data_IF_642561586069
#
_entry.id   IF_642561586069
#
_cell.length_a   1.000
_cell.length_b   1.000
_cell.length_c   1.000
_cell.angle_alpha   90.00
_cell.angle_beta   90.00
_cell.angle_gamma   90.00
#
_symmetry.space_group_name_H-M   'P 1'
#
loop_
_entity.id
_entity.type
_entity.pdbx_description
1 polymer ?
#
# COMPACT_ATOMS: atom_id res chain seq x y z
N UNK A 1 27.76 5.02 8.69
CA UNK A 1 26.89 3.94 9.71
C UNK A 1 26.78 2.98 8.59
N UNK A 2 27.01 2.12 8.70
CA UNK A 2 27.36 0.99 7.59
C UNK A 2 26.07 -0.38 8.09
N UNK A 3 25.19 0.18 7.94
CA UNK A 3 23.64 -1.14 8.33
C UNK A 3 24.43 -2.54 7.37
N UNK A 4 24.43 -3.35 8.54
CA UNK A 4 24.55 -4.60 8.08
C UNK A 4 23.21 -5.11 6.64
N UNK A 5 23.66 -4.63 5.84
CA UNK A 5 22.22 -4.88 4.76
C UNK A 5 22.53 -7.23 4.61
N UNK A 6 21.40 -7.54 4.48
CA UNK A 6 21.76 -9.08 4.03
C UNK A 6 21.97 -8.86 2.53
N UNK A 7 22.58 -10.00 2.58
CA UNK A 7 22.83 -10.09 0.59
C UNK A 7 21.68 -10.04 0.05
N UNK A 8 21.09 -10.68 0.39
CA UNK A 8 19.20 -10.47 -1.09
C UNK A 8 19.40 -8.75 -0.97
N UNK A 9 19.26 -7.92 0.11
CA UNK A 9 18.88 -6.16 0.16
C UNK A 9 20.19 -6.01 -1.07
N UNK A 10 21.47 -6.13 -0.58
CA UNK A 10 22.55 -5.74 -1.63
C UNK A 10 22.20 -5.94 -2.83
N UNK A 11 21.76 -6.92 -3.29
CA UNK A 11 21.83 -7.74 -4.92
C UNK A 11 20.05 -6.81 -5.39
N UNK A 12 19.37 -6.77 -4.19
CA UNK A 12 18.40 -6.06 -4.93
C UNK A 12 18.57 -4.21 -5.40
N UNK A 13 19.19 -3.77 -4.14
CA UNK A 13 19.71 -2.44 -4.94
C UNK A 13 20.77 -2.36 -5.98
N UNK A 14 21.30 -3.57 -6.26
CA UNK A 14 22.35 -3.49 -6.86
C UNK A 14 21.48 -3.54 -8.61
N UNK A 15 20.47 -4.31 -8.75
CA UNK A 15 19.57 -4.62 -9.94
C UNK A 15 18.71 -3.65 -9.70
N UNK A 16 18.40 -2.65 -8.93
CA UNK A 16 17.34 -1.20 -8.64
C UNK A 16 18.44 -0.59 -9.43
N UNK A 17 20.01 -0.04 -9.49
CA UNK A 17 20.89 0.34 -9.89
C UNK A 17 20.76 0.55 -11.13
N UNK A 18 21.02 -1.04 -11.80
CA UNK A 18 21.00 -1.48 -12.91
C UNK A 18 19.80 -0.52 -13.63
N UNK A 19 18.62 -0.93 -12.97
CA UNK A 19 17.48 -0.59 -13.55
C UNK A 19 17.72 1.20 -14.01
N UNK A 20 17.57 1.88 -13.05
CA UNK A 20 18.21 3.08 -12.92
C UNK A 20 18.83 3.72 -14.29
N UNK A 21 20.11 3.01 -14.65
CA UNK A 21 21.26 2.95 -15.59
C UNK A 21 20.43 2.87 -16.48
N UNK A 22 19.58 1.51 -16.90
CA UNK A 22 18.93 1.79 -18.15
C UNK A 22 17.81 1.78 -18.73
N UNK A 23 17.44 3.02 -17.62
CA UNK A 23 16.22 3.85 -18.02
C UNK A 23 16.90 5.23 -17.81
N UNK A 24 18.09 5.46 -17.80
CA UNK A 24 19.37 6.72 -17.79
C UNK A 24 18.09 7.76 -16.54
N UNK A 25 18.34 7.47 -14.94
CA UNK A 25 17.21 8.06 -14.09
C UNK A 25 18.72 7.98 -13.62
N UNK A 26 18.47 9.21 -12.80
CA UNK A 26 20.16 9.79 -12.06
C UNK A 26 19.77 9.42 -10.72
N UNK A 27 18.59 8.92 -10.24
CA UNK A 27 18.08 8.57 -8.95
C UNK A 27 17.77 7.09 -8.84
N UNK A 28 18.04 6.08 -8.13
CA UNK A 28 17.08 5.04 -7.51
C UNK A 28 15.49 5.40 -6.92
N UNK A 29 14.66 5.46 -7.79
CA UNK A 29 13.65 5.54 -7.43
C UNK A 29 12.57 4.01 -6.71
N UNK A 30 11.85 4.36 -6.68
CA UNK A 30 11.02 2.82 -5.69
C UNK A 30 10.71 2.07 -6.86
N UNK A 31 10.44 2.55 -8.21
CA UNK A 31 10.04 1.29 -9.31
C UNK A 31 11.40 0.88 -9.34
N UNK A 32 12.47 1.69 -9.38
CA UNK A 32 13.42 0.70 -9.80
C UNK A 32 14.04 0.02 -8.84
N UNK A 33 13.59 -0.21 -7.20
CA UNK A 33 13.52 -0.86 -6.46
C UNK A 33 12.50 -2.43 -6.51
N UNK A 34 11.58 -1.94 -6.86
CA UNK A 34 10.71 -2.86 -7.12
C UNK A 34 11.07 -4.09 -8.49
N UNK A 35 11.95 -3.81 -9.48
CA UNK A 35 12.45 -4.07 -10.28
C UNK A 35 13.23 -4.84 -10.30
N UNK A 36 14.20 -4.49 -9.21
CA UNK A 36 15.11 -4.92 -8.48
C UNK A 36 15.33 -6.36 -7.81
N UNK A 37 13.83 -6.29 -6.98
CA UNK A 37 12.93 -7.17 -6.10
C UNK A 37 12.47 -8.35 -7.00
N UNK A 38 11.97 -7.56 -7.98
CA UNK A 38 11.35 -8.86 -9.19
C UNK A 38 12.31 -9.46 -9.64
N UNK A 39 13.56 -8.83 -10.17
CA UNK A 39 14.59 -9.88 -10.76
C UNK A 39 15.47 -10.44 -9.62
N UNK A 40 14.92 -10.44 -7.89
CA UNK A 40 15.91 -11.40 -7.38
C UNK A 40 14.88 -12.48 -6.89
N UNK A 41 15.30 -13.89 -7.80
CA UNK A 41 14.41 -14.59 -7.72
C UNK A 41 14.12 -15.46 -6.47
N UNK A 42 15.43 -15.37 -5.24
CA UNK A 42 14.86 -15.99 -3.76
C UNK A 42 14.37 -14.38 -2.69
N UNK A 43 13.96 -13.57 -3.77
CA UNK A 43 13.01 -12.59 -2.66
C UNK A 43 11.39 -12.79 -2.42
N UNK A 44 11.08 -12.71 -1.10
CA UNK A 44 9.55 -13.02 -0.92
C UNK A 44 8.27 -12.36 -2.20
N UNK A 45 9.12 -11.12 -2.30
CA UNK A 45 8.12 -10.76 -3.66
C UNK A 45 8.17 -11.38 -4.93
N UNK A 46 9.13 -12.35 -5.47
CA UNK A 46 9.02 -13.11 -6.24
C UNK A 46 8.15 -14.06 -5.82
N UNK A 47 7.43 -14.70 -4.68
CA UNK A 47 7.16 -15.64 -3.85
C UNK A 47 5.70 -15.24 -4.05
N UNK A 48 5.21 -14.21 -3.92
CA UNK A 48 4.00 -13.58 -3.76
C UNK A 48 3.50 -13.80 -5.74
N UNK A 49 2.58 -14.68 -5.97
CA UNK A 49 1.89 -15.13 -7.02
C UNK A 49 0.88 -14.41 -7.60
N UNK A 50 0.29 -13.12 -6.67
CA UNK A 50 -0.86 -12.68 -6.71
C UNK A 50 -1.03 -11.56 -7.34
N UNK A 51 -0.57 -10.15 -7.18
CA UNK A 51 -0.61 -9.08 -7.64
C UNK A 51 0.05 -7.97 -8.57
N UNK A 52 1.20 -8.65 -8.36
CA UNK A 52 1.77 -7.61 -9.82
C UNK A 52 1.79 -7.95 -11.29
N UNK A 53 0.89 -8.30 -11.85
CA UNK A 53 1.12 -8.01 -13.12
C UNK A 53 0.63 -6.27 -13.35
N UNK A 54 1.50 -5.36 -13.02
CA UNK A 54 1.50 -4.25 -14.14
C UNK A 54 2.64 -4.38 -14.78
N UNK A 55 1.80 -3.91 -16.50
CA UNK A 55 1.92 -4.23 -17.60
C UNK A 55 3.46 -3.61 -18.42
N UNK A 56 4.30 -4.86 -18.43
CA UNK A 56 5.07 -4.68 -19.38
C UNK A 56 4.74 -3.87 -20.80
N UNK A 57 4.36 -3.30 -21.39
CA UNK A 57 4.77 -2.43 -22.60
C UNK A 57 5.07 -0.92 -22.67
N UNK A 58 6.55 -0.83 -23.01
CA UNK A 58 6.29 0.79 -23.19
C UNK A 58 5.59 1.96 -22.50
N UNK A 59 5.99 2.48 -22.03
CA UNK A 59 5.97 4.42 -21.58
C UNK A 59 7.25 5.21 -21.45
N UNK A 60 7.48 6.06 -21.89
CA UNK A 60 8.23 6.89 -21.58
C UNK A 60 7.78 8.08 -21.33
N UNK A 61 8.90 8.47 -20.11
CA UNK A 61 8.46 10.14 -19.49
C UNK A 61 7.31 10.07 -18.22
N UNK A 62 7.70 10.28 -16.73
CA UNK A 62 7.00 10.52 -15.84
C UNK A 62 6.45 10.06 -14.95
N UNK A 63 6.38 9.68 -13.80
CA UNK A 63 5.17 9.48 -12.94
C UNK A 63 4.18 10.09 -13.25
N UNK A 64 3.48 10.04 -13.97
CA UNK A 64 2.07 10.70 -14.54
C UNK A 64 1.54 9.99 -13.34
N UNK A 65 0.83 10.41 -12.30
CA UNK A 65 -0.55 10.57 -12.10
C UNK A 65 -1.08 10.20 -13.11
N UNK A 66 -2.02 8.76 -13.18
CA UNK A 66 -2.98 9.06 -14.70
C UNK A 66 -3.54 10.23 -14.83
N UNK A 67 -3.17 11.01 -16.32
CA UNK A 67 -4.08 12.07 -16.43
C UNK A 67 -5.50 12.15 -16.60
N UNK A 68 -5.70 10.86 -16.42
CA UNK A 68 -7.43 11.25 -16.75
C UNK A 68 -7.21 10.07 -15.17
N UNK A 69 -7.47 10.15 -13.56
CA UNK A 69 -8.21 9.98 -12.54
C UNK A 69 -9.45 9.10 -13.51
N UNK A 70 -9.78 7.88 -13.15
CA UNK A 70 -11.27 7.30 -13.07
C UNK A 70 -11.92 8.54 -12.83
N UNK A 71 -13.24 8.78 -13.52
CA UNK A 71 -14.13 9.88 -13.18
C UNK A 71 -14.53 9.60 -12.39
N UNK A 72 -14.87 8.18 -11.59
CA UNK A 72 -14.82 7.75 -10.05
C UNK A 72 -14.01 7.80 -8.94
N UNK A 73 -12.87 8.15 -9.31
CA UNK A 73 -11.85 8.17 -9.02
C UNK A 73 -10.95 6.77 -8.80
N UNK A 74 -9.81 6.69 -7.58
CA UNK A 74 -8.88 5.47 -7.69
C UNK A 74 -9.75 4.66 -6.58
N UNK A 75 -10.75 5.08 -5.85
CA UNK A 75 -10.91 4.02 -4.78
C UNK A 75 -12.66 4.42 -4.97
N UNK A 76 -13.23 3.69 -5.90
CA UNK A 76 -14.89 4.19 -6.66
C UNK A 76 -15.74 3.94 -5.60
N UNK A 77 -15.43 2.69 -4.95
CA UNK A 77 -16.30 1.72 -4.00
C UNK A 77 -16.44 1.56 -2.80
N UNK A 78 -17.04 1.26 -1.53
CA UNK A 78 -16.48 0.77 -0.42
C UNK A 78 -15.91 -0.82 -0.39
N UNK A 79 -15.97 -1.68 -1.32
CA UNK A 79 -15.58 -2.87 -1.27
C UNK A 79 -14.26 -2.45 -1.29
N UNK A 80 -13.51 -1.78 -2.69
CA UNK A 80 -12.43 -1.37 -3.15
C UNK A 80 -11.43 -0.75 -1.63
N UNK A 81 -12.27 0.06 -0.90
CA UNK A 81 -11.87 0.22 0.20
C UNK A 81 -11.49 -0.43 0.89
N UNK A 82 -12.52 -1.36 1.45
CA UNK A 82 -11.93 -2.41 2.41
C UNK A 82 -10.87 -3.48 2.16
N UNK A 83 -11.13 -3.64 0.89
CA UNK A 83 -9.64 -4.63 0.05
C UNK A 83 -8.40 -3.90 0.15
N UNK A 84 -8.17 -2.05 -0.01
CA UNK A 84 -7.03 -1.42 0.39
C UNK A 84 -6.43 -1.83 2.18
N UNK A 85 -7.85 -1.21 2.79
CA UNK A 85 -7.57 -1.79 4.39
C UNK A 85 -7.25 -2.82 4.62
N UNK A 86 -7.89 -3.83 4.01
CA UNK A 86 -7.42 -5.09 4.35
C UNK A 86 -6.07 -5.86 4.32
N UNK A 87 -6.09 -4.87 2.94
CA UNK A 87 -3.73 -5.42 2.24
C UNK A 87 -3.24 -4.65 3.24
N UNK A 88 -3.17 -3.68 3.40
CA UNK A 88 -2.56 -2.64 4.33
C UNK A 88 -2.11 -3.54 5.87
N UNK A 89 -3.30 -3.98 6.38
CA UNK A 89 -3.60 -4.21 7.86
C UNK A 89 -2.84 -6.07 8.08
N UNK A 90 -3.22 -6.34 6.55
CA UNK A 90 -2.27 -8.15 6.70
C UNK A 90 -0.71 -7.64 6.99
N UNK A 91 -0.68 -6.42 5.96
CA UNK A 91 1.38 -6.66 6.33
C UNK A 91 1.65 -5.97 7.44
N UNK A 92 0.63 -4.72 8.45
CA UNK A 92 0.91 -4.96 9.62
C UNK A 92 0.83 -5.01 10.78
N UNK A 93 -0.11 -6.12 10.95
CA UNK A 93 -1.02 -6.93 11.94
C UNK A 93 -1.09 -8.58 11.91
N UNK A 94 -0.96 -8.95 10.77
CA UNK A 94 -0.77 -10.21 10.01
C UNK A 94 -2.46 -10.88 10.08
N UNK A 95 -2.37 -12.09 9.75
CA UNK A 95 -3.89 -12.40 8.95
C UNK A 95 -4.96 -12.54 10.43
N UNK A 96 -4.44 -13.03 11.29
CA UNK A 96 -5.01 -13.38 12.19
C UNK A 96 -5.55 -12.42 13.11
N UNK A 97 -5.19 -11.36 13.14
CA UNK A 97 -5.49 -10.40 13.98
C UNK A 97 -6.71 -9.34 13.02
N UNK A 98 -6.52 -9.82 11.79
CA UNK A 98 -7.14 -9.17 10.76
C UNK A 98 -8.47 -9.65 10.66
N UNK A 99 -8.42 -11.01 10.76
CA UNK A 99 -9.93 -12.09 10.85
C UNK A 99 -10.63 -11.67 12.15
N UNK A 100 -10.09 -11.10 13.21
CA UNK A 100 -10.50 -10.89 13.91
C UNK A 100 -11.53 -9.73 13.83
N UNK A 101 -11.12 -8.94 13.35
CA UNK A 101 -11.62 -7.43 12.75
C UNK A 101 -12.47 -7.41 11.52
N UNK A 102 -13.31 -8.47 11.19
CA UNK A 102 -14.59 -8.83 9.85
C UNK A 102 -15.56 -8.83 10.41
N UNK A 103 -16.79 -8.30 10.20
CA UNK A 103 -16.80 -7.82 9.19
C UNK A 103 -16.21 -6.09 9.04
N UNK A 104 -16.00 -5.61 7.89
CA UNK A 104 -15.32 -4.37 7.94
C UNK A 104 -16.23 -3.21 7.39
N UNK A 105 -16.53 -2.48 8.24
CA UNK A 105 -17.59 -1.13 7.61
C UNK A 105 -16.68 -0.09 7.06
N UNK A 106 -17.19 0.77 5.59
CA UNK A 106 -17.09 1.89 5.30
C UNK A 106 -17.81 2.83 4.89
N UNK A 107 -17.59 4.03 5.41
CA UNK A 107 -17.96 4.81 5.40
C UNK A 107 -17.33 6.13 4.73
N UNK A 108 -17.94 6.83 3.43
CA UNK A 108 -17.72 8.02 2.80
C UNK A 108 -17.77 9.14 3.45
N UNK A 109 -17.00 10.24 3.25
CA UNK A 109 -17.39 11.34 3.71
C UNK A 109 -16.24 12.15 2.78
N UNK A 110 -16.27 13.96 2.23
CA UNK A 110 -15.47 14.57 2.29
C UNK A 110 -14.37 13.75 1.40
N UNK A 111 -14.64 13.25 0.20
CA UNK A 111 -13.83 12.35 -0.95
C UNK A 111 -12.92 11.48 0.02
N UNK A 112 -13.19 11.02 1.25
CA UNK A 112 -12.17 10.13 2.01
C UNK A 112 -13.51 8.86 2.10
N UNK A 113 -12.51 7.42 2.00
CA UNK A 113 -13.35 6.40 2.58
C UNK A 113 -12.59 6.56 4.13
N UNK A 114 -13.64 6.02 5.47
CA UNK A 114 -12.98 5.86 6.63
C UNK A 114 -13.14 4.35 6.26
N UNK A 115 -12.26 3.05 6.89
CA UNK A 115 -12.90 1.75 6.54
C UNK A 115 -12.06 1.36 8.26
N UNK A 116 -13.47 0.70 9.09
CA UNK A 116 -13.56 0.02 10.34
C UNK A 116 -13.32 -0.99 10.16
N UNK A 117 -12.48 -1.74 11.34
CA UNK A 117 -12.79 -3.14 11.72
C UNK A 117 -13.50 -2.83 12.93
N UNK A 118 -14.66 -4.53 13.31
CA UNK A 118 -15.75 -4.60 13.81
C UNK A 118 -15.40 -5.77 14.72
N UNK A 119 -14.27 -5.37 15.55
CA UNK A 119 -13.79 -6.98 16.55
C UNK A 119 -15.32 -7.17 17.46
N UNK A 120 -15.11 -8.91 17.87
CA UNK A 120 -15.85 -9.14 18.80
C UNK A 120 -16.13 -8.67 20.20
N UNK A 121 -17.42 -8.03 20.39
CA UNK A 121 -17.59 -7.04 21.65
C UNK A 121 -17.49 -7.88 23.00
N UNK A 122 -16.14 -8.13 23.46
CA UNK A 122 -15.53 -8.68 24.67
C UNK A 122 -14.01 -8.89 25.29
N UNK A 123 -13.00 -8.50 24.39
CA UNK A 123 -11.88 -8.31 24.41
C UNK A 123 -11.58 -6.74 24.21
N UNK A 124 -10.53 -5.82 24.69
CA UNK A 124 -9.85 -5.03 24.62
C UNK A 124 -9.50 -4.29 22.90
N UNK A 125 -9.61 -5.49 22.27
CA UNK A 125 -9.52 -4.85 20.94
C UNK A 125 -10.03 -3.96 20.07
N UNK A 126 -8.75 -2.57 20.45
CA UNK A 126 -9.99 -1.50 19.43
C UNK A 126 -9.84 -1.65 17.74
N UNK A 127 -10.31 -0.97 17.11
CA UNK A 127 -11.29 -1.22 15.95
C UNK A 127 -10.06 -0.74 15.55
N UNK A 128 -9.67 -1.56 13.76
CA UNK A 128 -8.76 -1.03 13.25
C UNK A 128 -9.46 0.34 12.32
N UNK A 129 -8.79 1.27 11.63
CA UNK A 129 -9.35 2.21 11.44
C UNK A 129 -7.98 2.44 10.26
N UNK A 130 -8.69 2.88 9.03
CA UNK A 130 -8.23 3.24 7.83
C UNK A 130 -8.71 4.22 7.42
N UNK A 131 -8.06 5.32 6.70
CA UNK A 131 -8.34 6.40 6.19
C UNK A 131 -8.00 6.15 4.84
N UNK A 132 -8.66 6.65 3.66
CA UNK A 132 -8.30 6.55 2.10
C UNK A 132 -8.55 7.28 1.12
N UNK A 133 -8.06 8.28 0.38
CA UNK A 133 -8.61 9.20 0.06
C UNK A 133 -9.17 8.36 -1.54
N UNK A 134 -10.29 8.86 -1.77
CA UNK A 134 -10.89 8.22 -3.01
C UNK A 134 -10.24 8.91 -4.33
N UNK A 135 -9.60 10.04 -4.29
CA UNK A 135 -9.15 10.73 -5.26
C UNK A 135 -8.21 9.89 -5.98
N UNK A 136 -6.61 9.62 -5.10
CA UNK A 136 -5.67 9.28 -5.99
C UNK A 136 -5.37 7.88 -5.22
N UNK A 137 -6.37 7.48 -3.91
CA UNK A 137 -5.78 6.32 -3.42
C UNK A 137 -4.70 6.72 -2.33
N UNK A 138 -4.50 7.89 -1.97
CA UNK A 138 -3.51 8.06 -1.09
C UNK A 138 -4.27 7.47 0.70
N UNK A 139 -3.01 6.70 1.52
CA UNK A 139 -3.70 6.64 2.76
C UNK A 139 -3.40 7.38 3.50
N UNK A 140 -4.58 8.71 3.97
CA UNK A 140 -4.11 9.73 4.94
C UNK A 140 -4.06 9.16 6.52
N UNK A 141 -4.30 7.94 7.21
CA UNK A 141 -4.40 7.38 8.55
C UNK A 141 -4.31 6.01 8.61
N UNK A 142 -3.54 5.21 8.91
CA UNK A 142 -4.11 3.66 9.22
C UNK A 142 -3.62 3.36 11.08
N UNK A 143 -4.08 2.67 11.76
CA UNK A 143 -4.02 2.10 13.01
C UNK A 143 -5.47 2.08 13.78
N UNK A 144 -5.32 2.04 15.03
CA UNK A 144 -6.25 1.62 15.77
C UNK A 144 -7.15 2.72 16.95
N UNK A 145 -6.73 4.08 16.60
CA UNK A 145 -7.83 4.67 16.76
C UNK A 145 -8.17 5.93 15.97
N UNK A 146 -9.77 6.45 16.22
CA UNK A 146 -10.50 7.21 15.41
C UNK A 146 -10.06 8.43 16.59
N UNK A 147 -9.46 9.93 15.65
CA UNK A 147 -9.03 10.90 16.29
C UNK A 147 -10.22 11.40 16.49
N UNK A 148 -11.01 11.16 17.65
CA UNK A 148 -12.27 12.44 18.11
C UNK A 148 -11.37 13.61 17.43
N UNK A 149 -12.58 14.17 16.95
CA UNK A 149 -12.78 15.43 16.26
C UNK A 149 -12.53 16.65 17.14
N UNK A 150 -12.69 16.86 18.33
CA UNK A 150 -13.02 17.31 19.38
C UNK A 150 -11.88 17.83 20.09
N UNK A 151 -10.72 17.87 19.08
CA UNK A 151 -9.55 18.14 20.09
C UNK A 151 -8.59 19.02 19.20
N UNK A 152 -9.26 19.89 18.44
CA UNK A 152 -8.60 20.66 17.52
C UNK A 152 -9.90 22.29 17.99
N UNK A 153 -10.25 22.61 18.94
CA UNK A 153 -10.26 24.02 19.27
C UNK A 153 -9.38 24.66 20.18
#
# INVERSE_FOLDING_TARGET
>A
MDLPLSNECKRILAYAAEEAERLHHSHISTEHLLLGMLRETDSFAALAPTRVKIALASMPQIVQIPPHLPKAGCVPDPETAKRIAEAVWLVMYGEAAVEEQKPFQADFENDLWTVRGSPPSGQETKPFVAVISRVDGRIAKIGTTVVRRDLLE
#
